data_IF_160678391721
#
_entry.id   IF_160678391721
#
_cell.length_a   1.000
_cell.length_b   1.000
_cell.length_c   1.000
_cell.angle_alpha   90.00
_cell.angle_beta   90.00
_cell.angle_gamma   90.00
#
_symmetry.space_group_name_H-M   'P 1'
#
loop_
_entity.id
_entity.type
_entity.pdbx_description
1 polymer ?
#
# COMPACT_ATOMS: atom_id res chain seq x y z
N UNK A 1 42.56 -14.37 -2.85
CA UNK A 1 41.92 -14.41 -4.38
C UNK A 1 41.38 -14.82 -4.77
N UNK A 2 39.87 -14.98 -5.08
CA UNK A 2 39.02 -15.88 -5.98
C UNK A 2 37.28 -15.54 -4.79
N UNK A 3 37.10 -13.97 -5.56
CA UNK A 3 35.82 -13.18 -5.25
C UNK A 3 34.79 -13.97 -5.82
N UNK A 4 33.45 -14.37 -5.12
CA UNK A 4 32.55 -14.69 -5.52
C UNK A 4 31.31 -14.05 -6.06
N UNK A 5 31.27 -12.95 -7.29
CA UNK A 5 30.31 -12.22 -7.56
C UNK A 5 28.92 -12.82 -7.44
N UNK A 6 28.33 -12.59 -5.79
CA UNK A 6 26.72 -12.57 -6.01
C UNK A 6 26.44 -11.76 -7.19
N UNK A 7 26.26 -12.11 -7.50
CA UNK A 7 24.92 -11.12 -8.30
C UNK A 7 23.92 -11.24 -8.08
N UNK A 8 23.70 -9.93 -7.58
CA UNK A 8 22.21 -9.03 -7.28
C UNK A 8 21.49 -9.47 -8.07
N UNK A 9 20.39 -10.23 -8.29
CA UNK A 9 19.20 -10.83 -9.22
C UNK A 9 17.99 -9.59 -8.47
N UNK A 10 17.99 -8.74 -9.67
CA UNK A 10 17.15 -7.28 -9.28
C UNK A 10 15.57 -8.52 -8.88
N UNK A 11 15.34 -8.16 -7.65
CA UNK A 11 13.98 -8.73 -7.53
C UNK A 11 13.07 -7.42 -7.73
N UNK A 12 12.63 -7.20 -8.83
CA UNK A 12 11.16 -6.85 -9.25
C UNK A 12 10.40 -7.10 -8.47
N UNK A 13 9.00 -6.51 -8.00
CA UNK A 13 8.27 -6.99 -7.11
C UNK A 13 7.19 -8.01 -7.74
N UNK A 14 7.27 -8.00 -9.53
CA UNK A 14 6.81 -8.92 -10.39
C UNK A 14 7.64 -10.22 -10.47
N UNK A 15 8.99 -10.23 -10.25
CA UNK A 15 9.71 -11.40 -10.11
C UNK A 15 8.97 -12.69 -9.16
N UNK A 16 8.82 -11.95 -7.69
CA UNK A 16 8.32 -12.64 -6.75
C UNK A 16 6.96 -13.34 -7.00
N UNK A 17 6.06 -12.76 -7.76
CA UNK A 17 4.69 -13.40 -7.84
C UNK A 17 5.00 -14.04 -9.04
N UNK A 18 5.88 -14.40 -9.82
CA UNK A 18 6.22 -15.28 -11.09
C UNK A 18 6.67 -16.52 -10.72
N UNK A 19 7.32 -16.80 -9.57
CA UNK A 19 8.44 -18.11 -8.89
C UNK A 19 7.19 -18.61 -8.42
N UNK A 20 5.64 -18.71 -7.93
CA UNK A 20 5.27 -18.97 -7.47
C UNK A 20 4.25 -20.06 -8.73
N UNK A 21 4.73 -19.82 -9.64
CA UNK A 21 3.90 -20.55 -10.53
C UNK A 21 4.66 -21.11 -11.58
N UNK A 22 5.73 -22.06 -11.89
CA UNK A 22 6.29 -22.81 -13.03
C UNK A 22 7.12 -22.47 -13.76
N UNK A 23 8.58 -22.96 -13.72
CA UNK A 23 9.53 -23.14 -14.62
C UNK A 23 9.82 -22.29 -15.74
N UNK A 24 10.87 -21.69 -15.91
CA UNK A 24 12.03 -21.69 -17.06
C UNK A 24 11.43 -20.84 -18.09
N UNK A 25 12.32 -19.85 -18.24
CA UNK A 25 12.82 -19.65 -19.79
C UNK A 25 14.53 -18.43 -19.39
N UNK A 26 15.32 -18.76 -20.59
CA UNK A 26 15.91 -18.37 -20.15
C UNK A 26 16.61 -17.43 -21.45
N UNK A 27 16.93 -16.57 -21.21
CA UNK A 27 17.59 -15.19 -22.16
C UNK A 27 19.07 -14.80 -22.14
N UNK A 28 19.40 -14.79 -23.45
CA UNK A 28 20.82 -14.83 -23.85
C UNK A 28 21.38 -13.03 -23.31
N UNK A 29 22.62 -12.99 -22.95
CA UNK A 29 23.18 -11.85 -22.84
C UNK A 29 23.85 -11.25 -23.98
N UNK A 30 24.36 -10.11 -24.74
CA UNK A 30 25.06 -9.43 -25.27
C UNK A 30 25.36 -8.28 -25.12
N UNK A 31 26.14 -8.08 -24.33
CA UNK A 31 27.60 -6.63 -23.95
C UNK A 31 28.72 -6.53 -24.76
N UNK A 32 28.05 -5.03 -25.28
CA UNK A 32 29.02 -4.52 -26.08
C UNK A 32 29.44 -3.56 -25.50
N UNK A 33 30.82 -2.76 -25.43
CA UNK A 33 31.16 -1.68 -24.97
C UNK A 33 31.49 -0.46 -25.79
N UNK A 34 30.52 0.67 -25.91
CA UNK A 34 30.54 1.50 -26.40
C UNK A 34 31.10 2.75 -25.95
N UNK A 35 32.70 3.54 -26.22
CA UNK A 35 33.51 4.47 -25.72
C UNK A 35 31.98 5.69 -26.41
N UNK A 36 32.14 6.72 -25.83
CA UNK A 36 31.62 8.00 -26.33
C UNK A 36 32.74 9.27 -26.11
N UNK A 37 32.81 10.04 -26.79
CA UNK A 37 33.23 11.28 -27.03
C UNK A 37 32.26 12.14 -27.65
N UNK A 38 31.22 12.49 -26.55
CA UNK A 38 31.03 14.14 -27.47
C UNK A 38 29.84 15.29 -26.73
N UNK A 39 30.19 15.88 -25.77
CA UNK A 39 29.11 17.09 -25.03
C UNK A 39 27.88 17.30 -25.55
N UNK A 40 26.70 16.55 -25.32
CA UNK A 40 25.37 17.02 -25.82
C UNK A 40 25.75 17.78 -24.66
N UNK A 41 24.84 19.28 -25.21
CA UNK A 41 24.15 20.40 -24.18
C UNK A 41 22.55 19.58 -23.56
N UNK A 42 23.39 19.31 -22.33
CA UNK A 42 22.00 18.92 -21.43
C UNK A 42 20.58 19.55 -21.88
N UNK A 43 19.92 18.26 -22.12
CA UNK A 43 18.16 18.39 -22.46
C UNK A 43 17.62 18.49 -21.20
N UNK A 44 16.82 19.29 -21.23
CA UNK A 44 16.35 19.30 -19.74
C UNK A 44 14.63 19.06 -20.43
N UNK A 45 13.53 18.76 -19.77
CA UNK A 45 12.11 18.80 -20.06
C UNK A 45 11.40 19.41 -19.18
N UNK A 46 10.41 20.31 -19.30
CA UNK A 46 9.88 21.29 -17.95
C UNK A 46 8.61 20.73 -17.97
N UNK A 47 7.53 20.23 -16.95
CA UNK A 47 6.70 20.64 -16.98
C UNK A 47 5.89 21.29 -16.52
N UNK A 48 5.45 22.14 -17.25
CA UNK A 48 4.57 23.69 -16.95
C UNK A 48 3.22 23.40 -15.80
N UNK A 49 3.32 24.36 -14.77
CA UNK A 49 2.01 23.98 -14.32
C UNK A 49 1.17 25.20 -13.86
N UNK A 50 0.11 25.06 -14.03
CA UNK A 50 -1.16 25.95 -13.60
C UNK A 50 -2.04 25.05 -12.79
N UNK A 51 -1.47 25.83 -11.70
CA UNK A 51 -2.29 24.96 -10.43
C UNK A 51 -3.32 26.05 -9.92
N UNK A 52 -4.23 25.33 -9.36
CA UNK A 52 -5.26 25.50 -8.61
C UNK A 52 -5.22 26.54 -7.45
N UNK A 53 -5.86 27.75 -7.30
CA UNK A 53 -5.67 28.83 -6.00
C UNK A 53 -5.39 28.23 -4.89
N UNK A 54 -5.95 26.84 -4.45
CA UNK A 54 -6.05 26.03 -3.05
C UNK A 54 -4.78 25.03 -3.15
N UNK A 55 -3.46 25.09 -4.29
CA UNK A 55 -2.56 24.37 -4.52
C UNK A 55 -1.67 25.05 -3.32
N UNK A 56 -0.89 24.23 -2.37
CA UNK A 56 0.33 24.80 -1.88
C UNK A 56 1.67 24.92 -2.62
N UNK A 57 2.04 26.14 -1.95
CA UNK A 57 3.51 26.38 -2.30
C UNK A 57 4.49 25.68 -3.02
N UNK A 58 4.40 24.45 -1.91
CA UNK A 58 5.23 23.00 -2.17
C UNK A 58 4.52 21.92 -2.74
N UNK A 59 4.41 21.82 -4.14
CA UNK A 59 4.16 20.20 -4.50
C UNK A 59 4.69 19.03 -3.60
N UNK A 60 4.10 18.13 -3.56
CA UNK A 60 4.48 17.12 -3.05
C UNK A 60 4.82 16.18 -4.85
N UNK A 61 5.83 15.63 -4.74
CA UNK A 61 5.97 14.72 -6.14
C UNK A 61 7.18 13.65 -6.07
N UNK A 62 7.34 12.61 -6.99
CA UNK A 62 8.07 11.43 -7.27
C UNK A 62 8.13 11.07 -8.63
N UNK A 63 8.92 10.38 -9.13
CA UNK A 63 9.29 9.60 -10.53
C UNK A 63 8.85 8.52 -9.76
N UNK A 64 8.69 7.33 -10.78
CA UNK A 64 8.79 5.98 -10.73
C UNK A 64 8.58 5.46 -12.02
N UNK A 65 9.23 4.22 -12.32
CA UNK A 65 9.34 3.38 -13.28
C UNK A 65 8.38 3.26 -13.99
N UNK A 66 8.41 1.74 -15.35
CA UNK A 66 7.48 1.55 -15.67
C UNK A 66 6.73 0.65 -14.74
N UNK A 67 7.36 0.05 -13.79
CA UNK A 67 6.94 -1.13 -13.32
C UNK A 67 5.78 -0.24 -11.74
N UNK A 68 5.86 0.82 -11.82
CA UNK A 68 5.53 1.78 -11.09
C UNK A 68 6.39 1.72 -9.58
N UNK A 69 7.52 1.63 -9.59
CA UNK A 69 8.63 1.81 -8.41
C UNK A 69 9.35 2.76 -8.35
N UNK A 70 8.70 3.67 -7.23
CA UNK A 70 9.91 4.89 -7.03
C UNK A 70 11.32 4.88 -7.13
N UNK A 71 11.72 5.65 -7.70
CA UNK A 71 13.09 6.21 -7.61
C UNK A 71 13.84 7.26 -7.61
N UNK A 72 14.83 7.71 -6.79
CA UNK A 72 15.57 8.56 -6.20
C UNK A 72 16.27 9.74 -8.04
N UNK A 73 15.28 10.76 -7.59
CA UNK A 73 15.79 11.80 -9.36
C UNK A 73 15.91 13.25 -8.99
N UNK A 74 16.63 13.85 -9.49
CA UNK A 74 16.91 15.10 -9.83
C UNK A 74 15.60 16.16 -9.60
N UNK A 75 14.09 14.83 -9.85
CA UNK A 75 13.17 15.79 -10.55
C UNK A 75 13.02 17.13 -9.51
N UNK A 76 12.58 18.18 -9.74
CA UNK A 76 12.05 18.94 -8.86
C UNK A 76 11.57 20.21 -9.50
N UNK A 77 10.45 20.92 -8.59
CA UNK A 77 9.73 21.79 -9.17
C UNK A 77 10.68 23.13 -8.72
N UNK A 78 10.99 23.99 -9.81
CA UNK A 78 11.66 25.24 -10.13
C UNK A 78 10.72 26.33 -10.46
N UNK A 79 11.31 27.70 -10.41
CA UNK A 79 10.34 28.71 -11.17
C UNK A 79 9.79 28.61 -12.19
N UNK A 80 10.38 27.62 -13.50
CA UNK A 80 9.92 26.87 -14.61
C UNK A 80 8.86 26.16 -14.91
N UNK A 81 8.84 25.65 -13.88
CA UNK A 81 7.49 24.74 -13.60
C UNK A 81 8.58 23.21 -13.16
N UNK A 82 8.29 22.02 -13.25
CA UNK A 82 8.87 20.88 -12.66
C UNK A 82 9.73 20.24 -13.45
N UNK A 83 11.45 20.50 -13.85
CA UNK A 83 12.19 20.35 -14.14
C UNK A 83 12.64 18.75 -14.12
N UNK A 84 12.98 17.76 -15.26
CA UNK A 84 13.41 16.70 -15.59
C UNK A 84 14.80 17.23 -15.68
N UNK A 85 15.61 16.63 -14.98
CA UNK A 85 16.78 17.13 -15.32
C UNK A 85 17.68 15.93 -16.42
N UNK A 86 18.60 16.29 -17.09
CA UNK A 86 19.40 15.96 -18.21
C UNK A 86 19.89 14.39 -17.86
N UNK A 87 20.16 14.35 -16.62
CA UNK A 87 20.55 12.71 -15.84
C UNK A 87 19.84 11.34 -16.32
N UNK A 88 18.65 11.92 -16.37
CA UNK A 88 17.21 10.83 -16.70
C UNK A 88 17.94 9.87 -17.67
N UNK A 89 18.30 11.16 -19.12
CA UNK A 89 18.64 10.40 -20.18
C UNK A 89 17.47 9.63 -20.93
N UNK A 90 17.82 8.51 -20.99
CA UNK A 90 16.82 7.39 -21.86
C UNK A 90 16.07 6.75 -21.26
N UNK A 91 15.97 7.00 -19.67
CA UNK A 91 15.43 6.08 -18.66
C UNK A 91 13.55 6.46 -18.93
N UNK A 92 12.57 5.22 -18.51
CA UNK A 92 11.23 5.61 -18.71
C UNK A 92 11.22 6.14 -17.26
N UNK A 93 10.09 6.81 -17.56
CA UNK A 93 9.49 7.41 -15.90
C UNK A 93 8.14 8.06 -16.54
N UNK A 94 7.42 7.96 -15.12
CA UNK A 94 5.90 8.49 -15.00
C UNK A 94 6.59 9.64 -13.83
N UNK A 95 5.53 11.01 -13.62
CA UNK A 95 5.32 11.65 -12.63
C UNK A 95 4.39 11.76 -11.60
N UNK A 96 4.71 11.34 -10.61
CA UNK A 96 3.34 11.37 -9.71
C UNK A 96 3.50 12.42 -8.94
N UNK A 97 1.99 13.29 -8.35
CA UNK A 97 1.89 14.57 -8.05
C UNK A 97 0.62 14.18 -6.79
N UNK A 98 0.66 14.66 -5.91
CA UNK A 98 -0.07 15.27 -5.31
C UNK A 98 -0.76 16.90 -6.15
N UNK A 99 -2.00 16.58 -5.93
CA UNK A 99 -2.54 17.22 -6.48
C UNK A 99 -4.34 17.84 -6.39
N UNK A 100 -4.66 19.20 -6.30
CA UNK A 100 -5.77 19.37 -6.58
C UNK A 100 -7.13 19.33 -7.14
N UNK A 101 -7.78 18.46 -6.90
CA UNK A 101 -9.10 18.46 -8.06
C UNK A 101 -10.73 18.56 -7.57
N UNK A 102 -11.23 19.92 -8.06
CA UNK A 102 -12.62 20.40 -7.90
C UNK A 102 -13.29 19.11 -7.60
N UNK A 103 -13.91 18.66 -6.30
CA UNK A 103 -14.79 17.87 -5.54
C UNK A 103 -14.12 16.52 -5.13
N UNK A 104 -13.22 16.16 -5.84
CA UNK A 104 -12.06 15.08 -4.99
C UNK A 104 -11.67 15.96 -3.95
N UNK A 105 -11.08 17.06 -3.77
CA UNK A 105 -9.87 17.35 -2.39
C UNK A 105 -8.15 17.15 -3.47
N UNK A 106 -7.42 16.92 -2.69
CA UNK A 106 -6.37 16.32 -2.53
C UNK A 106 -5.95 15.17 -3.12
N UNK A 107 -5.55 14.95 -4.26
CA UNK A 107 -5.35 13.19 -5.02
C UNK A 107 -4.12 13.01 -5.36
N UNK A 108 -3.24 11.77 -5.15
CA UNK A 108 -2.13 11.38 -5.89
C UNK A 108 -2.71 10.67 -7.62
N UNK A 109 -2.34 11.70 -8.02
CA UNK A 109 -1.99 11.80 -9.66
C UNK A 109 -0.87 11.53 -10.46
N UNK A 110 -0.58 10.51 -11.37
CA UNK A 110 0.13 9.95 -12.24
C UNK A 110 0.31 10.39 -14.09
N UNK A 111 1.07 11.46 -14.38
CA UNK A 111 1.37 11.51 -15.47
C UNK A 111 2.77 10.54 -16.17
N UNK A 112 1.85 9.82 -17.36
CA UNK A 112 2.66 8.50 -17.62
C UNK A 112 2.54 8.59 -19.24
N UNK A 113 2.27 9.50 -19.86
CA UNK A 113 1.95 10.00 -20.81
C UNK A 113 0.89 8.46 -22.07
N UNK A 114 -0.52 8.38 -21.06
CA UNK A 114 -0.81 7.41 -21.54
C UNK A 114 -0.46 6.38 -21.59
N UNK A 115 0.09 6.09 -20.24
CA UNK A 115 1.12 4.66 -20.02
C UNK A 115 2.58 4.06 -21.06
N UNK A 116 2.83 5.19 -22.27
CA UNK A 116 3.93 5.03 -22.70
C UNK A 116 4.98 5.53 -22.10
N UNK A 117 4.77 6.51 -20.65
CA UNK A 117 5.94 6.63 -20.40
C UNK A 117 6.71 7.82 -20.80
N UNK A 118 7.36 8.80 -20.07
CA UNK A 118 8.29 9.52 -20.57
C UNK A 118 9.92 9.19 -20.77
N UNK A 119 10.23 9.75 -21.59
CA UNK A 119 12.19 9.20 -21.56
C UNK A 119 12.86 11.14 -22.61
N UNK A 120 13.76 11.84 -22.37
CA UNK A 120 14.09 12.86 -22.55
C UNK A 120 14.84 12.18 -23.97
N UNK A 121 14.84 11.32 -24.45
CA UNK A 121 15.40 10.74 -26.05
C UNK A 121 14.13 10.58 -27.08
N UNK A 122 13.25 10.43 -26.20
CA UNK A 122 11.60 11.19 -27.54
C UNK A 122 11.98 12.16 -27.38
N UNK A 123 12.30 13.02 -27.21
CA UNK A 123 12.47 14.56 -27.35
C UNK A 123 13.62 15.17 -28.24
N UNK A 124 13.49 15.48 -29.49
CA UNK A 124 14.28 15.87 -30.21
C UNK A 124 14.95 17.69 -29.74
N UNK A 125 14.11 18.48 -29.14
CA UNK A 125 14.58 19.63 -28.31
C UNK A 125 14.13 19.40 -26.51
N UNK A 126 14.43 20.64 -25.82
CA UNK A 126 14.01 20.55 -24.80
C UNK A 126 12.12 21.15 -24.63
N UNK A 127 11.54 19.83 -24.07
CA UNK A 127 9.87 19.68 -24.61
C UNK A 127 9.64 21.08 -23.07
N UNK A 128 8.44 21.54 -23.32
CA UNK A 128 7.87 21.67 -22.43
C UNK A 128 5.76 21.62 -22.33
N UNK A 129 5.77 20.78 -21.69
CA UNK A 129 4.24 19.98 -21.13
C UNK A 129 3.48 20.42 -20.41
N UNK A 130 2.70 20.39 -20.27
CA UNK A 130 1.24 20.95 -19.71
C UNK A 130 0.99 20.11 -18.09
N UNK A 131 1.80 20.51 -17.26
CA UNK A 131 1.28 19.01 -16.24
C UNK A 131 -0.41 19.02 -16.00
N UNK A 132 -1.13 20.03 -16.31
CA UNK A 132 -2.74 19.82 -15.53
C UNK A 132 -3.13 18.89 -16.88
N UNK A 133 -2.56 19.35 -18.34
CA UNK A 133 -3.04 18.45 -19.29
C UNK A 133 -2.00 16.81 -19.12
N UNK A 134 -1.32 16.81 -19.13
CA UNK A 134 -0.68 15.48 -18.81
C UNK A 134 -1.30 14.31 -17.57
N UNK A 135 -1.75 15.04 -16.51
CA UNK A 135 -2.45 14.31 -15.55
C UNK A 135 -3.47 14.06 -16.17
N UNK A 136 -4.45 14.85 -16.61
CA UNK A 136 -5.57 14.23 -17.32
C UNK A 136 -5.54 13.25 -18.22
N UNK A 137 -4.87 13.80 -19.27
CA UNK A 137 -4.57 12.46 -20.47
C UNK A 137 -4.34 11.33 -19.61
N UNK A 138 -3.55 11.20 -18.83
CA UNK A 138 -2.95 9.85 -18.14
C UNK A 138 -4.48 8.96 -17.85
N UNK A 139 -5.18 10.18 -17.05
CA UNK A 139 -6.47 9.42 -16.35
C UNK A 139 -6.94 8.91 -17.61
N UNK A 140 -7.82 9.68 -18.37
CA UNK A 140 -8.37 9.49 -19.43
C UNK A 140 -7.99 8.08 -20.47
N UNK A 141 -6.85 7.86 -20.99
CA UNK A 141 -6.24 6.92 -21.03
C UNK A 141 -6.35 5.33 -20.49
N UNK A 142 -6.06 5.56 -18.94
CA UNK A 142 -6.54 4.62 -18.05
C UNK A 142 -7.96 4.35 -17.65
N UNK A 143 -9.14 4.83 -17.90
CA UNK A 143 -10.21 5.05 -17.75
C UNK A 143 -10.58 3.76 -18.88
N UNK A 144 -10.66 4.38 -20.46
CA UNK A 144 -10.52 3.56 -21.74
C UNK A 144 -10.12 2.49 -21.31
N UNK A 145 -8.96 2.46 -21.22
CA UNK A 145 -8.40 0.56 -21.24
C UNK A 145 -8.96 -0.12 -20.12
N UNK A 146 -9.16 0.11 -19.13
CA UNK A 146 -10.23 -0.45 -17.92
C UNK A 146 -11.11 -0.62 -18.90
N UNK A 147 -12.39 0.44 -19.10
CA UNK A 147 -13.29 0.16 -18.97
C UNK A 147 -13.89 -0.75 -20.65
N UNK A 148 -12.85 -0.49 -21.15
CA UNK A 148 -12.58 -1.81 -22.52
C UNK A 148 -12.78 -3.13 -21.81
N UNK A 149 -11.67 -3.42 -21.53
CA UNK A 149 -10.82 -4.47 -20.60
C UNK A 149 -12.44 -4.91 -20.15
N UNK A 150 -13.03 -4.80 -18.86
CA UNK A 150 -14.20 -5.23 -18.07
C UNK A 150 -15.52 -5.09 -18.88
N UNK A 151 -15.80 -4.16 -20.15
CA UNK A 151 -16.68 -4.82 -21.08
C UNK A 151 -16.35 -5.86 -21.88
N UNK A 152 -15.09 -6.41 -22.60
CA UNK A 152 -14.62 -7.89 -22.88
C UNK A 152 -14.89 -9.22 -21.79
N UNK A 153 -15.20 -8.52 -20.38
CA UNK A 153 -15.27 -9.50 -19.72
C UNK A 153 -16.82 -9.36 -18.66
N UNK A 154 -17.64 -8.63 -19.49
CA UNK A 154 -19.20 -8.96 -19.65
C UNK A 154 -19.94 -7.94 -18.97
N UNK A 155 -19.47 -6.55 -18.40
CA UNK A 155 -19.85 -5.52 -17.63
C UNK A 155 -20.76 -4.72 -18.45
N UNK A 156 -22.16 -4.33 -18.00
CA UNK A 156 -22.54 -3.44 -18.91
C UNK A 156 -22.98 -2.40 -17.72
N UNK A 157 -21.62 -1.16 -18.40
CA UNK A 157 -21.96 0.02 -17.61
C UNK A 157 -23.40 0.68 -17.97
N UNK A 158 -23.14 1.81 -16.49
CA UNK A 158 -24.71 2.51 -17.03
C UNK A 158 -24.48 3.60 -17.64
N UNK A 159 -25.56 4.49 -17.66
CA UNK A 159 -25.83 5.46 -18.47
C UNK A 159 -24.99 6.87 -17.62
N UNK A 160 -25.30 6.95 -16.08
CA UNK A 160 -24.21 7.36 -15.77
C UNK A 160 -22.60 7.66 -15.88
N UNK A 161 -22.05 6.18 -16.11
CA UNK A 161 -20.91 5.86 -16.16
C UNK A 161 -20.32 6.68 -18.30
N UNK A 162 -21.15 6.01 -18.78
CA UNK A 162 -21.15 6.63 -20.19
C UNK A 162 -21.16 8.35 -20.54
N UNK A 163 -22.03 8.82 -19.64
CA UNK A 163 -22.20 10.38 -19.60
C UNK A 163 -20.95 10.87 -19.11
N UNK A 164 -20.52 10.83 -18.28
CA UNK A 164 -19.91 11.60 -17.58
C UNK A 164 -18.00 11.33 -18.45
N UNK A 165 -18.24 10.03 -18.74
CA UNK A 165 -16.58 9.73 -19.83
C UNK A 165 -17.11 10.98 -20.95
N UNK A 166 -18.31 10.57 -21.18
CA UNK A 166 -18.34 11.59 -22.51
C UNK A 166 -18.04 12.75 -22.25
N UNK A 167 -18.36 13.54 -20.79
CA UNK A 167 -17.81 14.56 -20.81
C UNK A 167 -16.48 15.09 -20.87
N UNK A 168 -15.49 13.81 -20.17
CA UNK A 168 -14.47 14.04 -20.01
C UNK A 168 -13.48 13.72 -21.12
N UNK A 169 -14.21 13.19 -22.26
CA UNK A 169 -13.75 13.07 -23.20
C UNK A 169 -13.89 14.42 -24.41
N UNK A 170 -15.06 15.31 -24.50
CA UNK A 170 -15.25 16.36 -24.97
C UNK A 170 -14.20 17.25 -24.55
N UNK A 171 -13.86 17.51 -23.07
CA UNK A 171 -12.85 18.42 -22.45
C UNK A 171 -11.65 17.79 -22.92
N UNK A 172 -11.19 16.64 -23.00
CA UNK A 172 -9.73 16.13 -23.18
C UNK A 172 -9.63 16.55 -25.29
N UNK A 173 -10.44 16.24 -25.80
CA UNK A 173 -10.71 16.86 -27.54
C UNK A 173 -10.45 18.29 -27.49
N UNK A 174 -11.40 19.17 -26.35
CA UNK A 174 -10.73 20.32 -26.36
C UNK A 174 -9.50 21.15 -26.01
N UNK A 175 -8.70 20.39 -25.03
CA UNK A 175 -7.41 20.72 -24.04
C UNK A 175 -6.38 20.35 -25.30
N UNK A 176 -6.88 19.46 -26.44
CA UNK A 176 -5.64 18.65 -27.38
C UNK A 176 -5.42 20.18 -28.31
N UNK A 177 -6.87 20.48 -28.49
CA UNK A 177 -6.18 21.45 -29.18
C UNK A 177 -6.26 23.33 -29.28
N UNK A 178 -5.83 23.17 -27.71
CA UNK A 178 -5.50 24.65 -27.02
C UNK A 178 -4.01 24.51 -26.15
N UNK A 179 -3.28 25.23 -25.97
CA UNK A 179 -2.53 25.41 -25.26
C UNK A 179 -2.56 26.21 -24.08
N UNK A 180 -1.34 26.11 -23.29
CA UNK A 180 -0.89 26.79 -22.20
C UNK A 180 -2.16 26.48 -20.81
N UNK A 181 -2.64 27.98 -20.74
CA UNK A 181 -3.52 28.43 -19.58
C UNK A 181 -4.77 27.41 -20.13
N UNK A 182 -4.98 27.80 -21.43
CA UNK A 182 -6.51 27.37 -21.32
C UNK A 182 -6.52 25.90 -21.67
N UNK A 183 -5.39 25.08 -22.07
CA UNK A 183 -5.66 23.89 -22.09
C UNK A 183 -5.29 23.39 -20.37
N UNK A 184 -4.52 24.14 -19.42
CA UNK A 184 -4.84 23.86 -18.33
C UNK A 184 -6.33 23.57 -17.44
N UNK A 185 -7.19 24.84 -18.05
CA UNK A 185 -8.31 24.84 -17.54
C UNK A 185 -9.41 23.92 -18.62
N UNK A 186 -9.51 23.82 -19.48
CA UNK A 186 -9.89 22.21 -19.90
C UNK A 186 -9.49 20.67 -19.15
N UNK A 187 -8.33 20.74 -18.85
CA UNK A 187 -7.99 19.40 -18.58
C UNK A 187 -8.28 19.74 -17.18
N UNK A 188 -8.27 20.44 -16.03
CA UNK A 188 -8.26 20.59 -14.24
C UNK A 188 -10.27 20.42 -14.74
N UNK A 189 -11.17 20.90 -15.66
CA UNK A 189 -12.37 20.43 -15.86
C UNK A 189 -12.79 19.51 -16.24
N UNK A 190 -12.15 18.72 -16.98
CA UNK A 190 -12.09 17.31 -17.77
C UNK A 190 -11.60 15.78 -16.60
N UNK A 191 -10.74 16.84 -16.04
CA UNK A 191 -9.92 15.48 -14.86
C UNK A 191 -11.05 15.22 -13.82
N UNK A 192 -11.79 16.23 -13.28
CA UNK A 192 -12.78 16.00 -12.15
C UNK A 192 -13.87 15.12 -12.71
N UNK A 193 -14.26 15.51 -14.36
CA UNK A 193 -15.31 14.04 -14.54
C UNK A 193 -14.50 13.04 -14.95
N UNK A 194 -13.16 12.18 -15.43
CA UNK A 194 -12.37 11.30 -15.75
C UNK A 194 -12.36 10.68 -14.17
N UNK A 195 -12.01 11.52 -12.86
CA UNK A 195 -12.22 10.70 -11.44
C UNK A 195 -13.13 10.20 -11.75
N UNK A 196 -14.57 11.14 -11.64
CA UNK A 196 -16.03 10.00 -11.59
C UNK A 196 -15.74 9.17 -12.06
N UNK A 197 -15.71 9.28 -13.40
CA UNK A 197 -16.19 7.90 -14.48
C UNK A 197 -15.17 6.65 -14.07
N UNK A 198 -14.44 7.07 -13.85
CA UNK A 198 -13.40 6.23 -13.17
C UNK A 198 -13.42 5.28 -11.60
N UNK A 199 -13.59 5.84 -11.10
CA UNK A 199 -14.39 5.47 -9.36
C UNK A 199 -15.44 4.54 -9.49
N UNK A 200 -16.58 5.01 -10.56
CA UNK A 200 -18.14 4.51 -10.90
C UNK A 200 -17.48 3.51 -11.66
N UNK A 201 -16.59 3.07 -12.77
CA UNK A 201 -16.56 2.13 -13.73
C UNK A 201 -15.56 1.15 -12.40
N UNK A 202 -14.90 1.48 -11.71
CA UNK A 202 -14.35 0.38 -10.91
C UNK A 202 -15.35 -0.16 -9.56
N UNK A 203 -16.41 0.31 -9.49
CA UNK A 203 -17.38 0.21 -8.72
C UNK A 203 -18.48 -0.17 -9.42
N UNK A 204 -19.39 -0.38 -10.50
CA UNK A 204 -19.57 -1.15 -11.33
C UNK A 204 -19.21 -2.48 -11.95
N UNK A 205 -17.84 -2.70 -12.00
CA UNK A 205 -16.85 -3.35 -12.05
C UNK A 205 -17.52 -4.69 -10.57
N UNK A 206 -17.23 -4.17 -9.70
CA UNK A 206 -16.87 -4.80 -8.42
C UNK A 206 -18.50 -5.14 -7.87
N UNK A 207 -19.54 -4.49 -8.41
CA UNK A 207 -21.20 -5.02 -8.23
C UNK A 207 -21.09 -6.38 -9.17
N UNK A 208 -20.92 -6.23 -10.62
CA UNK A 208 -20.96 -7.41 -11.23
C UNK A 208 -20.25 -8.48 -11.06
N UNK A 209 -18.96 -8.89 -10.18
CA UNK A 209 -18.31 -9.39 -9.92
C UNK A 209 -18.94 -10.46 -8.71
N UNK A 210 -19.43 -9.08 -7.75
CA UNK A 210 -20.40 -9.56 -6.30
C UNK A 210 -21.39 -10.82 -7.32
N UNK A 211 -21.93 -10.21 -8.20
CA UNK A 211 -23.49 -10.80 -8.20
C UNK A 211 -22.76 -11.48 -9.33
N UNK A 212 -21.85 -11.67 -10.24
CA UNK A 212 -21.69 -12.84 -11.03
C UNK A 212 -20.71 -14.63 -10.41
N UNK A 213 -20.15 -14.10 -9.42
CA UNK A 213 -19.51 -15.17 -8.68
C UNK A 213 -20.31 -15.63 -7.31
N UNK A 214 -21.71 -15.45 -7.46
CA UNK A 214 -22.71 -15.89 -6.13
C UNK A 214 -22.17 -16.45 -4.78
N UNK A 215 -21.16 -16.04 -4.71
CA UNK A 215 -20.48 -16.21 -2.90
C UNK A 215 -21.21 -16.21 -1.71
N UNK A 216 -21.27 -17.80 -1.46
CA UNK A 216 -21.75 -18.24 -0.48
C UNK A 216 -21.04 -18.44 0.58
N UNK A 217 -19.38 -18.23 0.45
CA UNK A 217 -18.82 -18.56 1.19
C UNK A 217 -18.84 -16.65 2.51
N UNK A 218 -18.66 -17.36 3.29
CA UNK A 218 -18.58 -16.40 4.68
C UNK A 218 -17.72 -15.57 5.07
N UNK A 219 -17.56 -13.87 4.03
CA UNK A 219 -16.35 -12.53 4.18
C UNK A 219 -16.75 -12.20 5.41
N UNK A 220 -15.15 -12.30 5.71
CA UNK A 220 -15.34 -11.60 6.88
C UNK A 220 -14.90 -10.20 6.87
N UNK A 221 -15.71 -9.03 7.23
CA UNK A 221 -15.51 -7.30 6.83
C UNK A 221 -15.72 -7.09 8.28
N UNK A 222 -14.55 -6.38 9.03
CA UNK A 222 -14.54 -5.94 10.44
C UNK A 222 -13.29 -5.13 10.59
N UNK A 223 -13.15 -4.60 11.67
CA UNK A 223 -12.11 -3.47 12.02
C UNK A 223 -11.43 -4.11 13.66
N UNK A 224 -10.40 -3.56 13.87
CA UNK A 224 -9.91 -2.85 15.13
C UNK A 224 -10.68 -2.38 16.41
N UNK A 225 -10.63 -3.27 17.41
CA UNK A 225 -12.22 -2.46 18.65
C UNK A 225 -11.24 -1.88 19.12
N UNK A 226 -10.47 -0.89 18.53
CA UNK A 226 -9.87 -0.30 20.25
C UNK A 226 -9.90 0.95 20.59
N UNK A 227 -10.95 1.42 19.47
CA UNK A 227 -11.87 2.79 19.61
C UNK A 227 -12.83 2.89 20.23
N UNK A 228 -13.85 1.39 20.50
CA UNK A 228 -15.04 0.79 20.90
C UNK A 228 -14.76 1.63 22.55
N UNK A 229 -14.35 0.85 23.10
CA UNK A 229 -13.77 1.51 24.89
C UNK A 229 -14.07 3.12 24.76
N UNK A 230 -13.50 3.90 23.65
CA UNK A 230 -13.39 5.34 23.85
C UNK A 230 -14.24 5.99 23.25
N UNK A 231 -15.35 5.55 22.34
CA UNK A 231 -16.39 5.94 21.46
C UNK A 231 -17.70 6.35 22.68
N UNK A 232 -17.38 5.78 23.50
CA UNK A 232 -18.47 6.21 24.94
C UNK A 232 -20.02 6.14 23.88
N UNK A 233 -20.19 5.63 22.92
CA UNK A 233 -21.67 5.71 21.87
C UNK A 233 -22.61 4.74 21.55
N UNK A 234 -23.84 4.85 22.38
CA UNK A 234 -24.74 3.61 22.13
C UNK A 234 -24.46 3.17 20.38
N UNK A 235 -24.59 4.69 19.30
CA UNK A 235 -24.77 4.59 17.73
C UNK A 235 -23.62 3.54 17.40
N UNK A 236 -22.38 4.28 18.55
CA UNK A 236 -20.57 3.43 17.73
C UNK A 236 -21.42 2.37 17.79
N UNK A 237 -21.86 1.45 18.80
CA UNK A 237 -21.63 0.39 19.42
C UNK A 237 -22.93 -0.39 18.63
N UNK A 238 -23.95 0.23 18.52
CA UNK A 238 -25.06 -0.47 17.46
C UNK A 238 -24.97 -0.83 16.04
N UNK A 239 -23.73 0.58 15.47
CA UNK A 239 -23.42 0.70 14.23
C UNK A 239 -22.34 -0.33 13.81
N UNK A 240 -21.61 -0.59 14.94
CA UNK A 240 -20.08 -1.78 14.51
C UNK A 240 -21.01 -2.90 14.65
N UNK A 241 -21.87 -3.95 15.63
CA UNK A 241 -22.25 -4.82 15.61
C UNK A 241 -23.39 -4.99 13.87
N UNK A 242 -23.91 -4.11 13.69
CA UNK A 242 -24.57 -4.31 12.42
C UNK A 242 -23.78 -4.08 11.09
N UNK A 243 -22.38 -3.90 10.95
CA UNK A 243 -21.70 -3.76 10.15
C UNK A 243 -20.66 -4.44 10.21
N UNK A 244 -20.22 -5.01 10.80
CA UNK A 244 -19.35 -6.29 11.00
C UNK A 244 -19.45 -7.37 11.46
N UNK A 245 -18.70 -8.38 11.09
CA UNK A 245 -19.00 -9.77 11.24
C UNK A 245 -18.07 -10.45 11.63
N UNK A 246 -16.92 -9.41 12.00
CA UNK A 246 -14.78 -9.62 12.15
C UNK A 246 -14.17 -9.03 12.69
N UNK A 247 -13.79 -8.58 13.78
CA UNK A 247 -13.46 -7.77 14.82
C UNK A 247 -11.49 -8.46 15.65
N UNK A 248 -10.80 -7.51 15.35
CA UNK A 248 -9.56 -7.68 15.80
C UNK A 248 -9.10 -6.72 17.40
N UNK A 249 -8.74 -7.58 18.33
CA UNK A 249 -8.65 -7.66 19.96
C UNK A 249 -7.34 -7.44 19.64
N UNK A 250 -6.33 -5.49 20.14
CA UNK A 250 -5.13 -5.71 20.29
C UNK A 250 -4.87 -6.11 21.81
N UNK A 251 -3.29 -7.14 21.68
CA UNK A 251 -2.82 -7.59 22.50
C UNK A 251 -1.42 -7.17 22.66
N UNK A 252 -1.46 -6.09 22.33
CA UNK A 252 0.18 -5.57 22.69
C UNK A 252 0.20 -5.67 24.34
N UNK A 253 1.80 -5.77 24.57
CA UNK A 253 2.19 -6.38 25.60
C UNK A 253 2.23 -4.80 26.33
N UNK A 254 2.94 -4.01 25.97
CA UNK A 254 2.75 -2.73 26.32
C UNK A 254 1.96 -1.68 25.44
N UNK A 255 1.13 -0.78 25.98
CA UNK A 255 0.04 0.23 25.06
C UNK A 255 -0.01 1.51 26.15
N UNK A 256 -0.18 2.82 25.58
CA UNK A 256 -1.11 3.87 26.63
C UNK A 256 -2.16 4.13 26.09
N UNK A 257 -3.31 2.91 25.01
CA UNK A 257 -4.36 3.00 24.92
C UNK A 257 -5.22 2.92 25.75
N UNK A 258 -4.79 1.62 27.00
CA UNK A 258 -5.51 1.92 28.03
C UNK A 258 -4.73 1.48 29.48
N UNK A 259 -4.87 0.68 30.20
CA UNK A 259 -3.88 0.17 31.27
C UNK A 259 -3.16 -0.64 30.50
N UNK A 260 -2.11 -0.89 30.59
CA UNK A 260 -0.57 -1.58 29.78
C UNK A 260 -0.93 -2.87 30.59
N UNK A 261 -1.51 -4.22 29.38
CA UNK A 261 -2.20 -5.36 29.72
C UNK A 261 -0.99 -5.90 30.33
N UNK A 262 0.42 -6.30 30.10
CA UNK A 262 1.43 -6.97 31.20
C UNK A 262 2.42 -5.79 31.80
N UNK A 263 1.84 -5.23 32.64
CA UNK A 263 2.90 -4.33 33.56
C UNK A 263 4.20 -4.94 33.63
N UNK A 264 4.48 -6.22 34.39
CA UNK A 264 5.17 -6.65 34.41
C UNK A 264 5.23 -8.23 34.31
N UNK A 265 6.06 -9.09 34.17
CA UNK A 265 6.24 -10.70 33.14
C UNK A 265 5.17 -11.29 34.25
N UNK A 266 4.46 -12.66 33.37
CA UNK A 266 3.43 -13.25 33.75
C UNK A 266 2.34 -12.36 34.58
N UNK A 267 2.41 -10.71 35.07
CA UNK A 267 0.87 -10.32 35.54
C UNK A 267 -0.09 -9.77 34.59
N UNK A 268 -1.17 -10.26 34.15
CA UNK A 268 -1.67 -9.60 33.23
C UNK A 268 -2.95 -8.76 33.69
N UNK A 269 -3.02 -8.49 33.37
CA UNK A 269 -4.31 -7.06 33.02
C UNK A 269 -5.38 -7.31 32.04
N UNK A 270 -6.45 -8.32 32.77
CA UNK A 270 -7.51 -9.04 31.23
C UNK A 270 -8.76 -8.06 31.23
N UNK A 271 -8.97 -7.41 32.28
CA UNK A 271 -10.14 -6.66 32.33
C UNK A 271 -10.79 -6.14 30.92
N UNK A 272 -9.97 -4.90 30.33
CA UNK A 272 -10.16 -4.00 29.32
C UNK A 272 -10.54 -5.43 28.00
N UNK A 273 -9.61 -6.02 28.28
CA UNK A 273 -9.60 -7.12 26.96
C UNK A 273 -10.77 -8.37 27.26
N UNK A 274 -11.27 -8.62 28.24
CA UNK A 274 -12.09 -9.87 28.27
C UNK A 274 -13.14 -8.94 27.98
N UNK A 275 -13.59 -7.51 28.50
CA UNK A 275 -14.64 -6.98 28.33
C UNK A 275 -14.95 -6.62 26.64
N UNK A 276 -14.13 -6.48 25.91
CA UNK A 276 -14.05 -6.60 24.25
C UNK A 276 -14.17 -7.80 23.98
N UNK A 277 -14.21 -9.02 24.29
CA UNK A 277 -13.45 -10.52 23.74
C UNK A 277 -15.04 -10.92 24.26
N UNK A 278 -16.04 -10.54 25.08
CA UNK A 278 -17.02 -11.12 25.79
C UNK A 278 -18.10 -10.74 25.07
N UNK A 279 -17.78 -8.90 24.58
CA UNK A 279 -19.23 -8.12 23.88
C UNK A 279 -19.13 -8.84 22.61
N UNK A 280 -17.90 -9.20 21.60
CA UNK A 280 -17.99 -9.45 20.63
C UNK A 280 -18.52 -11.16 20.22
N UNK A 281 -18.27 -11.60 21.50
CA UNK A 281 -19.19 -13.29 21.58
C UNK A 281 -20.11 -12.94 21.62
N UNK A 282 -20.82 -12.20 22.08
CA UNK A 282 -22.33 -11.43 22.92
C UNK A 282 -23.19 -11.23 21.36
N UNK A 283 -22.44 -10.67 20.55
CA UNK A 283 -22.88 -9.93 18.94
C UNK A 283 -21.96 -10.86 17.81
N UNK A 284 -21.67 -12.28 18.32
CA UNK A 284 -21.59 -13.38 16.95
C UNK A 284 -20.76 -12.74 15.84
N UNK A 285 -19.97 -12.04 16.67
CA UNK A 285 -18.62 -11.20 15.74
C UNK A 285 -17.38 -12.28 15.94
N UNK A 286 -17.13 -12.44 14.48
CA UNK A 286 -15.65 -13.42 14.80
C UNK A 286 -14.63 -12.66 15.12
N UNK A 287 -13.65 -13.05 16.14
CA UNK A 287 -12.96 -12.79 16.55
C UNK A 287 -11.15 -12.70 16.52
N UNK A 288 -10.32 -12.13 15.94
CA UNK A 288 -8.88 -12.90 15.78
C UNK A 288 -8.45 -11.66 16.97
N UNK A 289 -7.06 -12.22 17.66
CA UNK A 289 -6.18 -11.73 18.88
C UNK A 289 -5.14 -11.16 18.20
N UNK A 290 -4.56 -10.11 18.38
CA UNK A 290 -3.60 -9.57 17.67
C UNK A 290 -2.78 -8.67 18.26
N UNK A 291 -1.33 -8.62 17.99
CA UNK A 291 -0.31 -9.46 17.81
C UNK A 291 -0.04 -10.38 19.48
N UNK A 292 0.15 -11.30 19.57
CA UNK A 292 0.88 -11.89 20.93
C UNK A 292 2.37 -11.42 20.78
N UNK A 293 2.98 -11.55 19.84
CA UNK A 293 4.18 -10.12 19.80
C UNK A 293 4.37 -9.44 18.60
N UNK A 294 4.66 -8.17 18.69
CA UNK A 294 5.55 -7.58 18.29
C UNK A 294 6.50 -6.78 18.99
N UNK A 295 7.93 -7.16 18.06
CA UNK A 295 9.11 -6.26 19.33
C UNK A 295 9.90 -5.16 18.69
N UNK A 296 8.27 -4.19 18.34
CA UNK A 296 9.10 -2.93 18.40
C UNK A 296 9.06 -1.97 19.32
N UNK A 297 9.67 -1.14 19.10
CA UNK A 297 10.31 -0.47 20.35
C UNK A 297 8.80 0.59 21.18
N UNK A 298 8.04 0.84 20.03
CA UNK A 298 7.07 1.50 20.70
C UNK A 298 5.72 0.54 21.49
N UNK A 299 5.95 -0.52 21.98
CA UNK A 299 4.78 -1.75 22.23
C UNK A 299 5.49 -2.91 23.26
N UNK A 300 6.89 -2.79 23.27
CA UNK A 300 8.17 -3.52 23.97
C UNK A 300 8.30 -2.89 25.22
N UNK A 301 7.47 -3.65 26.45
CA UNK A 301 8.16 -3.10 27.93
C UNK A 301 9.35 -2.95 27.98
N UNK A 302 9.89 -1.98 28.84
CA UNK A 302 11.73 -2.12 29.42
C UNK A 302 12.04 -3.47 29.83
N UNK A 303 11.24 -4.44 30.71
CA UNK A 303 11.71 -5.57 30.93
C UNK A 303 11.64 -6.46 30.22
N UNK A 304 11.21 -6.50 28.92
CA UNK A 304 11.10 -7.40 28.03
C UNK A 304 12.47 -7.22 26.56
N UNK A 305 12.69 -5.59 26.56
CA UNK A 305 13.78 -5.46 25.82
C UNK A 305 15.42 -5.85 26.65
N UNK A 306 15.34 -5.76 27.53
CA UNK A 306 16.42 -6.59 28.41
C UNK A 306 17.13 -7.56 28.53
N UNK A 307 15.91 -8.43 27.67
CA UNK A 307 16.05 -10.35 27.83
C UNK A 307 17.23 -10.62 27.09
N UNK A 308 17.70 -11.71 27.16
CA UNK A 308 18.60 -12.78 26.68
C UNK A 308 17.73 -13.64 25.50
N UNK A 309 19.00 -14.15 24.02
CA UNK A 309 17.65 -15.05 23.14
C UNK A 309 17.05 -15.92 24.07
N UNK A 310 17.70 -16.63 24.75
CA UNK A 310 17.13 -17.74 25.89
C UNK A 310 15.92 -17.34 26.91
N UNK A 311 16.09 -16.22 27.09
CA UNK A 311 14.81 -15.52 28.17
C UNK A 311 14.18 -15.13 27.19
N UNK A 312 14.00 -15.13 26.15
CA UNK A 312 13.30 -14.25 25.32
C UNK A 312 12.14 -16.03 24.54
N UNK A 313 12.84 -17.08 24.04
CA UNK A 313 12.41 -18.24 24.12
C UNK A 313 11.36 -18.58 25.34
N UNK A 314 11.63 -18.79 26.25
CA UNK A 314 11.28 -19.08 27.58
C UNK A 314 9.84 -18.00 27.57
N UNK A 315 10.02 -16.60 27.57
CA UNK A 315 8.77 -15.79 27.51
C UNK A 315 7.99 -16.06 26.37
N UNK A 316 8.31 -16.09 25.09
CA UNK A 316 7.31 -16.44 24.45
C UNK A 316 6.93 -17.53 24.14
N UNK A 317 6.95 -18.62 24.89
CA UNK A 317 6.74 -20.05 25.17
C UNK A 317 5.04 -19.46 26.17
N UNK A 318 5.86 -18.89 27.64
CA UNK A 318 5.19 -18.72 28.38
C UNK A 318 4.07 -17.88 28.18
N UNK A 319 4.05 -16.48 27.63
CA UNK A 319 3.29 -15.73 27.26
C UNK A 319 2.38 -16.50 26.29
N UNK A 320 2.62 -16.95 25.29
CA UNK A 320 1.64 -17.29 24.61
C UNK A 320 0.58 -18.84 24.81
N UNK A 321 1.20 -19.53 26.11
CA UNK A 321 0.48 -20.10 26.73
C UNK A 321 -0.77 -19.55 27.37
N UNK A 322 -0.18 -18.55 27.79
CA UNK A 322 -1.32 -17.74 29.06
C UNK A 322 -2.25 -16.78 28.48
N UNK A 323 -1.99 -16.34 27.18
CA UNK A 323 -2.92 -15.59 26.59
C UNK A 323 -3.55 -16.43 25.59
N UNK A 324 -3.25 -17.48 25.10
CA UNK A 324 -3.95 -18.39 24.26
C UNK A 324 -5.12 -19.04 25.08
N UNK A 325 -4.07 -19.64 26.22
CA UNK A 325 -5.10 -20.54 27.02
C UNK A 325 -6.26 -19.96 27.64
N UNK A 326 -5.72 -18.79 28.53
CA UNK A 326 -6.70 -17.70 28.91
C UNK A 326 -8.11 -17.34 28.27
N UNK A 327 -8.09 -17.30 26.41
CA UNK A 327 -9.21 -17.18 25.68
C UNK A 327 -9.50 -18.79 24.95
N UNK A 328 -8.96 -19.38 25.06
CA UNK A 328 -9.10 -20.45 24.69
C UNK A 328 -10.01 -20.67 23.19
N UNK A 329 -11.29 -21.10 23.20
CA UNK A 329 -12.11 -21.42 22.09
C UNK A 329 -12.94 -20.33 21.73
N UNK A 330 -13.07 -19.26 22.95
CA UNK A 330 -13.27 -17.58 22.67
C UNK A 330 -12.68 -17.03 21.41
N UNK A 331 -11.46 -17.74 20.73
CA UNK A 331 -10.56 -17.02 20.24
C UNK A 331 -9.61 -17.81 19.46
N UNK A 332 -10.29 -17.85 18.55
CA UNK A 332 -9.89 -19.53 17.39
C UNK A 332 -8.71 -18.59 16.02
N UNK A 333 -8.60 -17.62 16.17
CA UNK A 333 -7.56 -16.52 15.05
C UNK A 333 -6.08 -16.17 15.81
N UNK A 334 -5.43 -15.93 15.86
CA UNK A 334 -4.39 -15.59 16.52
C UNK A 334 -2.79 -15.07 15.33
N UNK A 335 -3.04 -13.53 15.04
CA UNK A 335 -1.54 -13.02 14.97
C UNK A 335 -0.81 -13.37 15.76
N UNK A 336 0.42 -14.23 15.25
CA UNK A 336 1.33 -14.72 16.15
C UNK A 336 2.19 -13.54 16.54
N UNK A 337 2.92 -13.17 15.46
CA UNK A 337 4.06 -12.31 14.94
C UNK A 337 3.87 -11.33 14.00
N UNK A 338 3.73 -10.08 14.58
CA UNK A 338 3.67 -8.60 14.05
C UNK A 338 5.03 -8.01 13.66
N UNK A 339 5.99 -7.94 11.73
CA UNK A 339 6.76 -7.84 11.50
C UNK A 339 7.89 -7.46 12.45
N UNK A 340 7.92 -8.79 12.37
CA UNK A 340 9.59 -9.30 13.23
C UNK A 340 10.82 -9.14 12.08
N UNK A 341 11.00 -7.81 11.80
CA UNK A 341 12.20 -7.51 10.61
C UNK A 341 12.33 -5.95 11.14
N UNK A 342 13.71 -5.69 10.71
CA UNK A 342 14.14 -4.65 10.44
C UNK A 342 14.32 -3.56 11.79
N UNK A 343 12.67 -2.49 11.43
CA UNK A 343 12.22 -1.34 12.53
C UNK A 343 11.62 -2.41 13.72
N UNK A 344 10.97 -3.40 13.73
CA UNK A 344 10.31 -3.75 14.77
C UNK A 344 11.30 -5.37 15.21
N UNK A 345 12.33 -5.34 14.90
CA UNK A 345 13.96 -5.98 15.82
C UNK A 345 14.79 -5.15 16.66
N UNK A 346 13.83 -5.20 17.63
CA UNK A 346 15.20 -4.30 18.74
C UNK A 346 15.62 -5.23 19.23
N UNK A 347 16.01 -6.47 19.41
CA UNK A 347 16.56 -7.43 19.59
C UNK A 347 18.09 -7.84 18.92
N UNK A 348 17.79 -7.20 17.56
CA UNK A 348 19.22 -7.22 16.86
C UNK A 348 19.27 -8.49 15.93
N UNK A 349 18.05 -9.41 16.36
CA UNK A 349 17.84 -10.65 16.02
C UNK A 349 18.62 -11.05 14.44
N UNK A 350 19.45 -11.74 14.22
CA UNK A 350 19.81 -12.23 12.91
C UNK A 350 18.93 -13.22 12.43
N UNK A 351 18.38 -13.14 10.74
CA UNK A 351 17.38 -13.69 10.18
C UNK A 351 16.66 -15.60 10.78
N UNK A 352 17.77 -15.83 11.38
CA UNK A 352 18.02 -17.58 11.63
C UNK A 352 17.05 -16.94 13.40
N UNK A 353 17.47 -16.65 13.93
CA UNK A 353 16.95 -16.05 15.19
C UNK A 353 15.21 -15.57 15.37
N UNK A 354 14.98 -14.46 14.77
CA UNK A 354 13.87 -14.26 14.20
C UNK A 354 12.82 -15.08 13.55
N UNK A 355 13.26 -16.43 12.60
CA UNK A 355 12.57 -17.49 12.48
C UNK A 355 12.46 -18.42 13.25
N UNK A 356 13.53 -18.63 13.93
CA UNK A 356 13.56 -19.78 15.38
C UNK A 356 12.37 -19.12 16.23
N UNK A 357 12.14 -18.04 16.60
CA UNK A 357 11.08 -17.35 17.54
C UNK A 357 9.92 -17.47 17.00
N UNK A 358 9.97 -17.25 15.60
CA UNK A 358 8.44 -17.28 14.94
C UNK A 358 7.90 -18.31 15.06
N UNK A 359 8.93 -19.27 14.53
CA UNK A 359 8.50 -20.79 14.85
C UNK A 359 8.08 -21.56 16.39
N UNK A 360 8.80 -21.02 17.36
CA UNK A 360 8.14 -21.59 18.36
C UNK A 360 7.14 -20.50 18.82
N UNK A 361 6.54 -19.54 18.61
CA UNK A 361 5.68 -19.05 18.97
C UNK A 361 4.34 -19.81 18.33
N UNK A 362 4.60 -19.84 16.87
CA UNK A 362 3.52 -20.61 16.29
C UNK A 362 3.28 -22.01 16.67
N UNK A 363 4.39 -23.07 16.86
CA UNK A 363 4.61 -24.15 17.32
C UNK A 363 4.01 -24.12 18.82
N UNK A 364 3.75 -23.48 19.60
CA UNK A 364 3.20 -23.48 21.13
C UNK A 364 2.17 -22.87 20.43
N UNK A 365 1.58 -22.37 19.91
CA UNK A 365 -0.26 -22.44 19.70
C UNK A 365 -0.83 -23.24 19.05
N UNK A 366 0.13 -23.93 18.43
CA UNK A 366 -0.60 -25.77 18.07
C UNK A 366 -0.46 -26.55 18.74
N UNK A 367 0.07 -26.46 19.59
CA UNK A 367 0.72 -27.38 20.67
C UNK A 367 -0.49 -27.33 21.35
N UNK A 368 -0.93 -26.24 21.87
CA UNK A 368 -2.76 -25.64 22.82
C UNK A 368 -3.47 -26.31 21.87
N UNK A 369 -3.77 -25.35 20.73
CA UNK A 369 -5.12 -25.90 20.40
C UNK A 369 -4.63 -26.32 18.60
N UNK A 370 -4.02 -27.41 17.86
CA UNK A 370 -4.16 -27.73 16.43
C UNK A 370 -5.04 -26.67 15.45
N UNK A 371 -6.38 -26.57 15.90
CA UNK A 371 -6.84 -25.67 15.17
C UNK A 371 -7.24 -24.43 15.19
N UNK A 372 -6.41 -23.84 16.11
CA UNK A 372 -6.29 -22.09 15.98
C UNK A 372 -5.45 -22.18 14.89
N UNK A 373 -5.96 -21.20 13.82
CA UNK A 373 -5.37 -20.08 12.60
C UNK A 373 -4.28 -19.09 13.04
N UNK A 374 -3.02 -19.51 13.06
CA UNK A 374 -1.94 -18.89 13.16
C UNK A 374 -1.68 -18.22 11.83
N UNK A 375 -1.45 -16.62 12.02
CA UNK A 375 -1.00 -15.55 11.16
C UNK A 375 0.24 -15.09 11.48
N UNK A 376 1.20 -14.83 10.54
CA UNK A 376 2.12 -14.01 10.44
C UNK A 376 1.76 -12.77 9.91
N UNK A 377 1.80 -11.19 10.80
CA UNK A 377 1.45 -10.26 9.98
C UNK A 377 2.88 -9.82 9.75
N UNK A 378 3.42 -9.10 8.19
CA UNK A 378 4.26 -8.39 7.96
C UNK A 378 3.77 -6.88 6.85
N UNK A 379 4.76 -5.81 7.53
CA UNK A 379 4.21 -4.66 6.44
C UNK A 379 5.14 -4.37 5.70
N UNK A 380 4.99 -3.72 4.56
CA UNK A 380 6.49 -3.05 3.74
C UNK A 380 7.02 -4.79 2.95
N UNK A 381 6.37 -5.78 2.70
CA UNK A 381 7.73 -7.09 3.00
C UNK A 381 8.41 -7.42 1.21
N UNK A 382 8.21 -5.91 0.41
CA UNK A 382 9.42 -5.80 -0.40
C UNK A 382 10.81 -5.01 0.12
N UNK A 383 10.74 -4.54 1.59
CA UNK A 383 11.78 -3.58 2.29
C UNK A 383 11.58 -1.90 1.17
N UNK A 384 10.35 -1.89 1.57
CA UNK A 384 10.04 -0.41 0.92
C UNK A 384 10.58 0.76 2.15
N UNK A 385 10.93 0.45 3.42
CA UNK A 385 11.28 1.47 4.17
C UNK A 385 12.66 1.20 3.86
N UNK A 386 13.62 0.48 3.34
CA UNK A 386 14.61 0.35 2.75
C UNK A 386 15.20 1.39 1.82
N UNK A 387 13.63 1.96 1.09
CA UNK A 387 14.27 2.75 0.08
C UNK A 387 13.80 4.38 0.21
N UNK A 388 13.88 4.73 1.81
CA UNK A 388 13.89 6.75 2.03
C UNK A 388 15.00 6.63 3.02
#
# INVERSE_FOLDING_TARGET
>A
MLGASTKMINFSRRNFTKSGLTNTAALPLTAHPISFPQVLTAQEMVFQVYPHAWMPEKLWLYAADEFDDPFESGIALKSEGIVVPSELGERLFSLNVRWFVEGFGYVVLTADNGSEYYSLKCFTRNPILNLNFELFKSRIMRNRRVQTRYEKEGVLFSHEIRYLSSIAEQFYADAVKTNSVKQADYADRGLMYALWAGEKIELERAQYHIESNRRTDLVHFGCETRQYIWAKSEEFTRQFARLFNFATVTHYIWDTWYEVFEPSEGRYNWGVKDNIVNWLGENDITIQGRPLFWFHHSVTPTWLKGKSFDELKKYVVDHTRNVVGHYGDRVMQWEVINEYHDWANIHEHSAKQTIEITKLACDTVKEMNPEIVTIINNCCPFAEYAAT
#
